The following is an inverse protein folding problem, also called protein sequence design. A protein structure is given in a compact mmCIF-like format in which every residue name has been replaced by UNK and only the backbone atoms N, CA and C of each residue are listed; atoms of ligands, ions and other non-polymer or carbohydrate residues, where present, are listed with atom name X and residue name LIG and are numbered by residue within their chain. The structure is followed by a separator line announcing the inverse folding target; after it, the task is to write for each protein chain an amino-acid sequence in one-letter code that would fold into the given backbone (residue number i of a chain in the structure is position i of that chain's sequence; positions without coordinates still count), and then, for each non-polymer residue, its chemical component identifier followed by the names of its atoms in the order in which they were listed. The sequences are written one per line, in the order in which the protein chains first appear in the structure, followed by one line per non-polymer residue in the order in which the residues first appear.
data_IF_258292647948
#
_entry.id   IF_258292647948
#
_cell.length_a   1.000
_cell.length_b   1.000
_cell.length_c   1.000
_cell.angle_alpha   90.00
_cell.angle_beta   90.00
_cell.angle_gamma   90.00
#
_symmetry.space_group_name_H-M   'P 1'
#
loop_
_entity.id
_entity.type
_entity.pdbx_description
1 polymer ?
#
# COMPACT_ATOMS: atom_id res chain seq x y z
N UNK A 1 28.83 -3.13 -10.89
CA UNK A 1 27.02 -2.65 -11.45
C UNK A 1 26.62 -3.83 -10.49
N UNK A 2 25.94 -2.09 -9.45
CA UNK A 2 24.85 -2.68 -8.49
C UNK A 2 23.75 -2.77 -9.32
N UNK A 3 22.83 -4.05 -9.60
CA UNK A 3 21.25 -4.22 -9.38
C UNK A 3 20.92 -3.15 -8.26
N UNK A 4 19.97 -2.48 -8.86
CA UNK A 4 18.98 -2.40 -7.60
C UNK A 4 18.05 -3.44 -7.48
N UNK A 5 18.17 -4.20 -6.45
CA UNK A 5 17.49 -5.14 -5.71
C UNK A 5 16.37 -4.50 -5.72
N UNK A 6 15.02 -4.78 -6.48
CA UNK A 6 13.91 -4.35 -6.66
C UNK A 6 13.12 -4.86 -5.66
N UNK A 7 13.00 -4.96 -4.47
CA UNK A 7 12.16 -5.23 -3.26
C UNK A 7 12.21 -4.26 -1.81
N UNK A 8 11.26 -4.12 -1.41
CA UNK A 8 10.14 -4.20 -0.91
C UNK A 8 8.78 -3.41 -0.91
N UNK A 9 7.54 -3.61 -2.29
CA UNK A 9 6.84 -3.08 -2.30
C UNK A 9 5.75 -3.41 -1.26
N UNK A 10 6.07 -4.86 -1.02
CA UNK A 10 5.23 -5.51 -0.08
C UNK A 10 5.32 -5.63 1.51
N UNK A 11 6.43 -4.72 1.94
CA UNK A 11 7.07 -4.56 3.34
C UNK A 11 6.31 -3.10 3.87
N UNK A 12 6.51 -2.20 2.38
CA UNK A 12 5.56 -0.47 3.00
C UNK A 12 4.04 -1.36 2.97
N UNK A 13 3.28 -1.74 2.42
CA UNK A 13 2.16 -2.39 2.21
C UNK A 13 1.46 -2.89 3.55
N UNK A 14 2.34 -3.76 4.59
CA UNK A 14 2.04 -4.86 5.32
C UNK A 14 2.03 -3.62 6.53
N UNK A 15 3.13 -2.64 6.62
CA UNK A 15 3.23 -1.28 7.18
C UNK A 15 2.32 -0.91 7.54
N UNK A 16 1.38 -0.12 6.54
CA UNK A 16 0.81 0.72 5.99
C UNK A 16 -0.39 0.28 6.56
N UNK A 17 -1.00 -1.07 6.46
CA UNK A 17 -2.23 -2.09 6.81
C UNK A 17 -2.20 -1.97 8.90
N UNK A 18 -1.02 -2.31 9.31
CA UNK A 18 -0.25 -2.62 10.40
C UNK A 18 -0.93 -0.72 11.11
N UNK A 19 -0.50 -0.04 10.51
CA UNK A 19 -0.55 1.59 10.86
C UNK A 19 -2.29 1.55 10.87
N UNK A 20 -3.06 1.24 10.13
CA UNK A 20 -4.33 1.67 9.73
C UNK A 20 -5.33 0.55 11.02
N UNK A 21 -4.56 0.02 10.95
CA UNK A 21 -5.40 -1.19 12.39
C UNK A 21 -5.18 -0.90 13.78
N UNK A 22 -4.01 -0.28 14.09
CA UNK A 22 -3.53 0.76 15.15
C UNK A 22 -4.58 2.35 15.32
N UNK A 23 -4.52 3.19 14.26
CA UNK A 23 -5.76 3.88 14.55
C UNK A 23 -6.79 3.75 14.38
N UNK A 24 -7.18 2.35 14.02
CA UNK A 24 -8.77 1.88 14.31
C UNK A 24 -8.99 1.18 15.72
N UNK A 25 -8.22 1.01 16.42
CA UNK A 25 -7.85 0.37 17.40
C UNK A 25 -7.97 1.43 18.78
N UNK A 26 -7.24 2.81 18.48
CA UNK A 26 -7.40 3.85 19.00
C UNK A 26 -8.66 4.82 18.88
N UNK A 27 -9.46 4.84 17.60
CA UNK A 27 -10.25 5.34 17.52
C UNK A 27 -11.59 4.74 18.41
N UNK A 28 -11.72 3.03 18.62
CA UNK A 28 -12.62 2.41 19.68
C UNK A 28 -12.45 3.03 21.05
N UNK A 29 -10.77 2.71 21.50
CA UNK A 29 -11.15 2.72 22.76
C UNK A 29 -10.54 4.14 23.26
N UNK A 30 -10.33 5.51 22.52
CA UNK A 30 -9.86 6.66 23.11
C UNK A 30 -10.84 7.68 22.88
N UNK A 31 -11.98 7.11 20.91
CA UNK A 31 -12.72 8.05 20.81
C UNK A 31 -11.41 8.85 19.69
N UNK A 32 -12.61 9.68 19.20
CA UNK A 32 -12.07 10.45 17.31
C UNK A 32 -10.43 10.72 17.74
N UNK A 33 -9.64 10.83 16.80
CA UNK A 33 -8.54 11.15 16.93
C UNK A 33 -8.54 12.89 16.74
N UNK A 34 -7.34 13.12 16.93
CA UNK A 34 -6.87 15.04 16.89
C UNK A 34 -7.18 15.47 15.10
N UNK A 35 -7.44 16.68 15.14
CA UNK A 35 -7.23 17.02 13.63
C UNK A 35 -5.97 16.67 12.31
N UNK A 36 -5.01 16.52 13.53
CA UNK A 36 -3.52 16.59 13.17
C UNK A 36 -3.24 15.15 12.53
N UNK A 37 -3.90 13.96 13.86
CA UNK A 37 -3.62 12.32 13.06
C UNK A 37 -4.73 11.93 12.21
N UNK A 38 -5.95 12.73 12.15
CA UNK A 38 -7.29 12.62 11.53
C UNK A 38 -6.58 12.80 9.55
N UNK A 39 -5.27 14.17 9.51
CA UNK A 39 -5.13 14.27 8.18
C UNK A 39 -3.98 13.36 7.60
N UNK A 40 -2.87 13.03 8.70
CA UNK A 40 -1.70 11.47 8.84
C UNK A 40 -2.47 10.27 8.09
N UNK A 41 -3.62 9.67 9.03
CA UNK A 41 -4.06 8.84 8.87
C UNK A 41 -4.68 8.57 7.14
N UNK A 42 -5.58 9.76 7.27
CA UNK A 42 -6.34 10.06 5.64
C UNK A 42 -5.09 10.18 4.89
N UNK A 43 -4.07 10.89 4.93
CA UNK A 43 -3.12 11.11 3.76
C UNK A 43 -2.26 8.98 3.44
N UNK A 44 -2.32 8.19 4.53
CA UNK A 44 -1.77 7.43 4.63
C UNK A 44 -3.11 6.33 3.58
N UNK A 45 -3.96 6.41 4.10
CA UNK A 45 -5.77 5.71 3.31
C UNK A 45 -5.37 5.81 2.19
N UNK A 46 -5.23 6.91 1.42
CA UNK A 46 -5.48 7.51 0.40
C UNK A 46 -4.31 6.77 -0.55
N UNK A 47 -3.07 6.97 -0.20
CA UNK A 47 -1.85 6.01 -0.32
C UNK A 47 -1.90 4.94 -0.94
N UNK A 48 -2.27 3.94 0.08
CA UNK A 48 -2.98 2.97 0.61
C UNK A 48 -3.78 2.29 -0.65
N UNK A 49 -5.34 3.07 -0.82
CA UNK A 49 -5.92 2.86 -2.00
C UNK A 49 -4.85 3.55 -3.55
N UNK A 50 -4.16 4.01 -3.49
CA UNK A 50 -3.93 4.32 -4.90
C UNK A 50 -2.84 3.21 -5.09
N UNK A 51 -2.65 2.51 -4.67
CA UNK A 51 -1.60 1.15 -4.40
C UNK A 51 -2.43 -0.03 -4.98
N UNK A 52 -3.32 -0.17 -4.65
CA UNK A 52 -4.09 -1.05 -4.83
C UNK A 52 -4.53 -1.21 -5.82
N UNK A 53 -4.79 -0.05 -6.23
CA UNK A 53 -5.38 0.70 -7.85
C UNK A 53 -4.58 0.13 -8.60
N UNK A 54 -3.51 0.57 -8.37
CA UNK A 54 -2.33 0.20 -9.55
C UNK A 54 -1.97 -1.19 -9.62
N UNK A 55 -1.63 -2.36 -8.20
CA UNK A 55 -1.97 -3.60 -8.54
C UNK A 55 -3.36 -4.64 -8.93
N UNK A 56 -4.42 -3.42 -8.77
CA UNK A 56 -5.41 -4.25 -9.87
C UNK A 56 -5.63 -3.74 -10.95
N UNK A 57 -5.41 -2.31 -11.43
CA UNK A 57 -4.81 -2.12 -13.06
C UNK A 57 -3.83 -2.92 -13.71
N UNK A 58 -2.87 -3.47 -13.04
CA UNK A 58 -1.51 -4.06 -13.16
C UNK A 58 -2.33 -5.80 -13.29
N UNK A 59 -3.19 -6.23 -11.99
CA UNK A 59 -3.99 -7.65 -12.56
C UNK A 59 -4.61 -7.74 -13.98
N UNK A 60 -5.84 -6.76 -13.99
CA UNK A 60 -6.34 -6.07 -15.47
C UNK A 60 -6.16 -5.71 -16.60
N UNK A 61 -4.69 -5.31 -16.88
CA UNK A 61 -4.01 -5.08 -17.49
C UNK A 61 -3.42 -6.43 -18.26
N UNK A 62 -3.73 -7.37 -17.73
CA UNK A 62 -3.11 -8.80 -18.19
C UNK A 62 -1.46 -8.96 -17.71
N UNK A 63 -1.48 -9.95 -16.96
CA UNK A 63 -0.06 -10.76 -16.95
C UNK A 63 0.41 -11.41 -18.03
N UNK A 64 0.27 -10.97 -19.20
CA UNK A 64 0.95 -11.30 -20.42
C UNK A 64 1.44 -9.96 -21.05
N UNK A 65 2.70 -9.61 -19.98
CA UNK A 65 3.68 -9.18 -20.74
C UNK A 65 4.44 -10.10 -21.09
N UNK A 66 4.86 -10.52 -22.21
CA UNK A 66 5.27 -11.48 -23.32
C UNK A 66 6.21 -12.34 -22.41
N UNK A 67 6.40 -13.99 -22.42
CA UNK A 67 7.43 -14.79 -22.26
C UNK A 67 7.78 -14.93 -23.87
N UNK A 68 8.34 -13.68 -24.85
CA UNK A 68 8.58 -13.38 -26.06
C UNK A 68 9.68 -14.67 -25.76
N UNK A 69 9.98 -15.96 -26.11
CA UNK A 69 10.96 -16.97 -26.08
C UNK A 69 12.33 -17.14 -26.56
N UNK A 70 13.05 -17.06 -25.97
CA UNK A 70 14.29 -17.41 -26.59
C UNK A 70 14.49 -18.99 -26.17
N UNK A 71 14.49 -19.61 -27.66
CA UNK A 71 15.01 -20.82 -27.79
C UNK A 71 16.60 -20.59 -28.17
#
# INVERSE_FOLDING_TARGET
MTDPTNEPAGQDWDQLLDQLRQVRQHVQEHGPLDPEQQAEATHAFKQGLAYLENEVNDIRSGGLKGSSGQW
#
